data_IF_392475756932
#
_entry.id   IF_392475756932
#
_cell.length_a   1.000
_cell.length_b   1.000
_cell.length_c   1.000
_cell.angle_alpha   90.00
_cell.angle_beta   90.00
_cell.angle_gamma   90.00
#
_symmetry.space_group_name_H-M   'P 1'
#
loop_
_entity.id
_entity.type
_entity.pdbx_description
1 polymer ?
#
# COMPACT_ATOMS: atom_id res chain seq x y z
N UNK A 1 6.42 -60.70 -10.05
CA UNK A 1 5.86 -59.17 -10.97
C UNK A 1 4.77 -58.58 -9.59
N UNK A 2 3.72 -59.68 -8.92
CA UNK A 2 3.16 -59.00 -7.83
C UNK A 2 3.92 -58.19 -6.33
N UNK A 3 5.15 -58.20 -5.85
CA UNK A 3 5.46 -57.41 -5.06
C UNK A 3 6.35 -56.32 -5.64
N UNK A 4 6.57 -56.31 -7.25
CA UNK A 4 7.54 -55.41 -7.66
C UNK A 4 6.18 -54.16 -7.78
N UNK A 5 5.34 -54.55 -8.60
CA UNK A 5 3.67 -53.54 -8.43
C UNK A 5 3.60 -53.11 -7.04
N UNK A 6 3.47 -54.08 -6.24
CA UNK A 6 3.57 -53.35 -4.73
C UNK A 6 4.42 -52.14 -4.03
N UNK A 7 5.33 -52.25 -4.71
CA UNK A 7 6.50 -51.28 -4.58
C UNK A 7 6.24 -49.70 -5.15
N UNK A 8 5.85 -49.96 -6.13
CA UNK A 8 5.82 -49.04 -7.18
C UNK A 8 4.29 -48.47 -6.86
N UNK A 9 3.43 -49.29 -6.19
CA UNK A 9 2.22 -48.48 -5.76
C UNK A 9 2.63 -47.67 -4.69
N UNK A 10 2.92 -48.30 -3.39
CA UNK A 10 3.70 -47.72 -2.44
C UNK A 10 4.43 -46.02 -2.79
N UNK A 11 5.06 -46.35 -3.85
CA UNK A 11 5.96 -45.01 -3.82
C UNK A 11 5.46 -44.08 -4.52
N UNK A 12 4.15 -44.26 -5.72
CA UNK A 12 3.74 -42.91 -6.25
C UNK A 12 2.27 -42.95 -5.12
N UNK A 13 2.12 -43.44 -4.03
CA UNK A 13 1.13 -43.08 -2.93
C UNK A 13 2.08 -42.35 -2.25
N UNK A 14 3.13 -42.46 -1.89
CA UNK A 14 3.75 -41.66 -0.88
C UNK A 14 4.37 -40.05 -1.89
N UNK A 15 4.80 -40.42 -2.92
CA UNK A 15 5.20 -39.06 -3.96
C UNK A 15 3.28 -38.06 -3.61
N UNK A 16 2.37 -38.79 -3.89
CA UNK A 16 0.94 -37.93 -3.58
C UNK A 16 0.68 -37.57 -2.99
N UNK A 17 0.78 -38.06 -1.86
CA UNK A 17 0.80 -37.83 -0.17
C UNK A 17 1.81 -36.21 -0.13
N UNK A 18 2.94 -36.54 -0.29
CA UNK A 18 4.02 -35.32 -0.37
C UNK A 18 3.55 -34.18 -1.28
N UNK A 19 3.10 -34.57 -2.26
CA UNK A 19 2.37 -32.98 -3.05
C UNK A 19 1.46 -32.70 -3.06
N UNK A 20 0.57 -33.63 -2.03
CA UNK A 20 -0.62 -33.05 -1.19
C UNK A 20 -0.51 -31.71 -0.09
N UNK A 21 0.95 -32.49 1.07
CA UNK A 21 1.27 -31.47 1.85
C UNK A 21 1.67 -30.18 0.64
N UNK A 22 2.32 -30.17 -0.02
CA UNK A 22 3.32 -29.16 -0.53
C UNK A 22 2.37 -28.59 -1.06
N UNK A 23 1.28 -29.17 -1.86
CA UNK A 23 0.24 -27.93 -2.49
C UNK A 23 -0.48 -26.87 -0.79
N UNK A 24 -1.29 -27.73 0.45
CA UNK A 24 -1.49 -26.75 1.42
C UNK A 24 -0.75 -26.34 2.15
N UNK A 25 0.64 -26.43 2.08
CA UNK A 25 1.53 -25.49 3.05
C UNK A 25 1.91 -24.20 1.79
N UNK A 26 2.02 -24.55 0.66
CA UNK A 26 1.86 -23.59 0.05
C UNK A 26 0.52 -22.18 -0.30
N UNK A 27 -0.79 -22.69 -0.71
CA UNK A 27 -2.07 -22.17 -0.64
C UNK A 27 -1.97 -21.32 1.03
N UNK A 28 -1.52 -22.00 1.54
CA UNK A 28 -1.58 -21.28 3.01
C UNK A 28 -0.91 -20.09 3.10
N UNK A 29 0.13 -20.20 2.91
CA UNK A 29 1.26 -18.92 2.63
C UNK A 29 0.26 -18.28 1.68
N UNK A 30 0.31 -18.10 0.27
CA UNK A 30 -0.62 -17.33 -0.63
C UNK A 30 -1.89 -16.81 -0.12
N UNK A 31 -2.37 -17.38 1.17
CA UNK A 31 -3.55 -16.68 1.53
C UNK A 31 -3.15 -15.89 2.72
N UNK A 32 -2.08 -16.10 3.50
CA UNK A 32 -1.52 -15.72 4.80
C UNK A 32 -1.14 -13.92 3.86
N UNK A 33 -0.06 -14.47 2.88
CA UNK A 33 0.16 -13.42 2.46
C UNK A 33 -0.85 -12.35 1.92
N UNK A 34 -1.89 -12.37 1.47
CA UNK A 34 -2.63 -11.50 0.50
C UNK A 34 -3.53 -11.48 1.83
N UNK A 35 -3.45 -11.91 3.04
CA UNK A 35 -4.06 -11.50 4.26
C UNK A 35 -3.69 -10.25 4.93
N UNK A 36 -2.49 -10.22 5.07
CA UNK A 36 -1.50 -9.14 5.46
C UNK A 36 -1.28 -7.74 4.57
N UNK A 37 -1.13 -8.38 3.33
CA UNK A 37 -1.09 -7.02 2.33
C UNK A 37 -2.46 -6.15 2.71
N UNK A 38 -3.57 -7.05 2.51
CA UNK A 38 -4.72 -6.27 2.78
C UNK A 38 -4.46 -5.52 4.24
N UNK A 39 -3.96 -5.93 5.33
CA UNK A 39 -3.53 -5.06 5.87
C UNK A 39 -3.24 -3.77 6.03
N UNK A 40 -1.62 -4.16 5.35
CA UNK A 40 -0.89 -2.79 5.37
C UNK A 40 -1.30 -2.04 4.17
N UNK A 41 -2.38 -2.51 2.72
CA UNK A 41 -3.05 -1.99 2.53
C UNK A 41 -4.05 -0.94 3.24
N UNK A 42 -4.45 -1.00 3.93
CA UNK A 42 -5.63 -0.28 4.67
C UNK A 42 -4.78 0.40 5.72
N UNK A 43 -3.66 0.38 6.49
CA UNK A 43 -2.82 1.16 7.11
C UNK A 43 -2.38 2.46 6.14
N UNK A 44 -2.02 2.40 5.21
CA UNK A 44 -1.49 3.00 3.77
C UNK A 44 -2.27 4.21 3.79
N UNK A 45 -4.31 3.23 3.44
CA UNK A 45 -5.16 4.05 2.89
C UNK A 45 -5.10 5.10 4.56
N UNK A 46 -5.76 4.79 5.42
CA UNK A 46 -5.30 5.42 7.23
C UNK A 46 -4.47 6.82 7.27
N UNK A 47 -3.23 6.36 6.81
CA UNK A 47 -2.18 7.10 6.68
C UNK A 47 -1.95 8.42 6.10
N UNK A 48 -2.40 7.93 4.46
CA UNK A 48 -3.03 9.08 3.25
C UNK A 48 -3.82 9.61 3.79
N UNK A 49 -4.94 9.07 4.28
CA UNK A 49 -6.41 10.08 4.43
C UNK A 49 -5.68 11.13 5.78
N UNK A 50 -5.02 10.39 7.06
CA UNK A 50 -4.38 11.45 7.61
C UNK A 50 -3.87 12.62 7.52
N UNK A 51 -3.13 12.02 6.29
CA UNK A 51 -2.00 13.39 5.48
C UNK A 51 -3.25 14.24 4.99
N UNK A 52 -3.71 14.09 4.23
CA UNK A 52 -4.92 14.78 3.36
C UNK A 52 -5.33 15.58 4.26
N UNK A 53 -5.94 15.29 5.29
CA UNK A 53 -6.49 15.48 6.50
C UNK A 53 -6.05 16.72 6.87
N UNK A 54 -4.45 17.10 7.32
CA UNK A 54 -3.45 17.68 7.98
C UNK A 54 -2.86 18.61 7.54
N UNK A 55 -3.32 18.39 5.46
CA UNK A 55 -2.46 19.63 4.46
C UNK A 55 -4.01 20.30 4.50
N UNK A 56 -5.10 19.51 4.73
CA UNK A 56 -6.48 20.58 4.58
C UNK A 56 -6.43 21.73 5.55
N UNK A 57 -5.70 21.26 6.79
CA UNK A 57 -5.34 22.38 8.00
C UNK A 57 -5.00 23.58 7.72
N UNK A 58 -3.28 22.72 7.40
CA UNK A 58 -2.41 23.51 6.50
C UNK A 58 -3.05 24.78 6.04
N UNK A 59 -3.44 24.22 4.77
CA UNK A 59 -4.27 24.99 3.59
C UNK A 59 -5.11 26.03 4.41
N UNK A 60 -5.99 26.09 5.56
CA UNK A 60 -6.89 26.90 5.82
C UNK A 60 -6.31 27.93 6.86
N UNK A 61 -5.15 27.10 7.60
CA UNK A 61 -4.36 28.06 8.44
C UNK A 61 -3.46 29.13 7.53
N UNK A 62 -2.85 28.38 6.65
CA UNK A 62 -2.06 29.45 5.52
C UNK A 62 -2.54 30.50 5.62
N UNK A 63 -4.28 30.12 4.66
CA UNK A 63 -5.39 31.43 4.21
C UNK A 63 -5.52 32.30 5.57
N UNK A 64 -5.81 32.30 6.60
CA UNK A 64 -6.27 32.66 7.83
C UNK A 64 -4.73 33.77 7.92
N UNK A 65 -3.62 33.43 8.01
CA UNK A 65 -2.65 33.69 7.64
C UNK A 65 -2.77 34.60 6.82
N UNK A 66 -3.20 35.08 5.69
CA UNK A 66 -2.81 36.31 4.89
C UNK A 66 -2.12 35.68 4.04
N UNK A 67 -1.55 34.69 3.89
CA UNK A 67 -0.67 34.22 2.55
C UNK A 67 -1.13 33.87 0.81
N UNK A 68 -0.23 34.51 0.37
CA UNK A 68 -0.90 34.24 -0.98
C UNK A 68 -0.74 32.55 -1.67
N UNK A 69 -1.96 32.34 -1.48
CA UNK A 69 -1.78 30.90 -2.08
C UNK A 69 -3.00 30.64 -3.43
N UNK A 70 -2.41 29.97 -3.89
CA UNK A 70 -3.71 29.80 -5.25
C UNK A 70 -4.78 28.93 -4.66
N UNK A 71 -5.99 29.58 -5.12
CA UNK A 71 -7.14 29.20 -4.59
C UNK A 71 -7.47 27.88 -5.58
N UNK A 72 -7.43 27.42 -6.39
CA UNK A 72 -7.49 26.13 -7.06
C UNK A 72 -6.70 25.32 -6.23
N UNK A 73 -5.67 25.23 -5.78
CA UNK A 73 -4.70 24.34 -4.72
C UNK A 73 -5.52 24.07 -3.43
N UNK A 74 -5.98 25.26 -2.65
CA UNK A 74 -7.14 25.22 -1.36
C UNK A 74 -8.10 24.27 -2.02
N UNK A 75 -9.11 24.96 -2.78
CA UNK A 75 -9.91 24.15 -3.19
C UNK A 75 -9.92 22.70 -3.47
N UNK A 76 -8.62 22.45 -4.41
CA UNK A 76 -8.63 21.14 -4.50
C UNK A 76 -8.43 20.06 -3.17
N UNK A 77 -7.42 20.41 -2.25
CA UNK A 77 -7.06 19.65 -1.01
C UNK A 77 -8.32 19.52 -0.42
N UNK A 78 -9.64 20.78 -0.11
CA UNK A 78 -10.30 20.60 0.71
C UNK A 78 -11.14 19.86 0.18
N UNK A 79 -11.36 20.18 -1.26
CA UNK A 79 -12.61 18.46 -1.71
C UNK A 79 -12.11 17.84 -1.97
N UNK A 80 -10.84 17.30 -1.38
CA UNK A 80 -10.37 16.33 -2.42
C UNK A 80 -10.90 14.84 -1.46
N UNK A 81 -11.48 13.77 -2.22
CA UNK A 81 -12.15 13.14 -2.22
C UNK A 81 -11.39 11.43 -1.34
N UNK A 82 -11.18 11.72 0.25
CA UNK A 82 -10.18 10.48 0.39
C UNK A 82 -10.73 9.14 0.09
N UNK A 83 -11.80 9.00 -0.35
CA UNK A 83 -11.98 7.40 -1.18
C UNK A 83 -11.41 6.95 -2.03
N UNK A 84 -10.97 8.11 -2.81
CA UNK A 84 -9.67 7.54 -3.93
C UNK A 84 -8.28 7.11 -3.38
N UNK A 85 -7.97 7.95 -2.14
CA UNK A 85 -7.04 7.10 -1.17
C UNK A 85 -6.79 5.88 -1.00
N UNK A 86 -7.37 5.00 -1.23
CA UNK A 86 -7.82 3.86 -0.65
C UNK A 86 -7.05 2.95 -1.91
N UNK A 87 -6.44 1.72 -1.03
CA UNK A 87 -4.85 1.29 -1.89
C UNK A 87 -5.32 0.21 -3.04
N UNK A 88 -5.51 0.01 -4.30
CA UNK A 88 -6.08 -0.27 -5.18
C UNK A 88 -5.05 -0.30 -6.49
N UNK A 89 -4.92 -1.59 -7.09
CA UNK A 89 -4.44 -1.70 -8.27
C UNK A 89 -5.21 -1.58 -9.25
N UNK A 90 -5.06 -0.01 -9.24
CA UNK A 90 -5.72 1.06 -10.54
C UNK A 90 -5.89 2.27 -10.76
N UNK A 91 -5.44 2.69 -11.99
CA UNK A 91 -5.04 3.93 -12.45
C UNK A 91 -5.75 5.23 -11.58
N UNK A 92 -6.72 5.25 -11.08
CA UNK A 92 -7.40 6.12 -10.24
C UNK A 92 -6.73 6.26 -8.84
N UNK A 93 -6.88 5.29 -8.31
CA UNK A 93 -5.92 5.05 -6.93
C UNK A 93 -4.34 6.04 -6.78
N UNK A 94 -3.73 5.63 -7.98
CA UNK A 94 -2.26 5.95 -8.79
C UNK A 94 -2.47 7.61 -8.87
N UNK A 95 -3.33 8.12 -9.59
CA UNK A 95 -3.34 9.47 -9.89
C UNK A 95 -3.59 10.08 -8.49
N UNK A 96 -4.57 9.47 -7.48
CA UNK A 96 -5.27 10.02 -6.64
C UNK A 96 -3.69 10.34 -5.42
N UNK A 97 -2.96 9.59 -5.50
CA UNK A 97 -1.70 9.41 -4.10
C UNK A 97 -1.03 10.60 -4.95
N UNK A 98 -0.78 10.47 -6.07
CA UNK A 98 0.25 11.30 -7.19
C UNK A 98 -0.38 13.02 -6.72
N UNK A 99 -1.43 13.32 -7.06
CA UNK A 99 -2.17 14.81 -6.86
C UNK A 99 -1.96 14.60 -5.51
N UNK A 100 -2.09 14.04 -4.63
CA UNK A 100 -1.59 14.26 -2.68
C UNK A 100 -0.72 14.69 -3.02
N UNK A 101 0.84 14.06 -3.67
CA UNK A 101 1.97 14.38 -3.05
C UNK A 101 2.49 15.73 -3.87
N UNK A 102 1.57 16.16 -4.98
CA UNK A 102 2.01 17.39 -5.50
C UNK A 102 0.91 18.40 -4.86
N UNK A 103 0.50 18.07 -3.88
CA UNK A 103 -0.45 19.00 -3.39
C UNK A 103 0.10 19.76 -1.75
N UNK A 104 1.23 18.08 -1.72
CA UNK A 104 2.08 18.37 -0.24
C UNK A 104 3.36 18.93 -0.73
N UNK A 105 3.92 18.98 -1.71
CA UNK A 105 4.72 19.68 -2.04
C UNK A 105 4.82 21.15 -2.76
N UNK A 106 3.63 21.53 -3.26
CA UNK A 106 3.32 22.49 -3.27
C UNK A 106 2.98 23.25 -1.68
N UNK A 107 2.41 22.87 -0.76
CA UNK A 107 1.95 23.79 0.26
C UNK A 107 3.11 24.19 1.18
N UNK A 108 3.86 22.47 1.60
CA UNK A 108 5.21 23.01 2.36
C UNK A 108 6.33 23.98 1.44
N UNK A 109 6.57 23.73 -0.09
CA UNK A 109 7.14 24.99 -0.49
C UNK A 109 6.46 26.19 -0.36
N UNK A 110 5.08 26.35 -0.85
CA UNK A 110 4.65 28.12 -0.17
C UNK A 110 5.09 28.49 1.14
N UNK A 111 5.37 27.29 2.08
CA UNK A 111 5.50 27.68 3.88
C UNK A 111 6.67 27.74 3.90
N UNK A 112 7.57 27.14 3.41
CA UNK A 112 9.17 27.65 3.29
C UNK A 112 9.80 28.71 2.59
N UNK A 113 9.02 29.19 1.48
CA UNK A 113 9.19 30.84 0.87
C UNK A 113 8.77 31.65 1.89
N UNK A 114 7.92 31.51 2.68
CA UNK A 114 7.47 32.77 3.35
C UNK A 114 7.37 32.44 4.66
N UNK A 115 7.99 33.90 5.00
CA UNK A 115 8.09 33.75 6.64
C UNK A 115 7.05 33.61 7.41
N UNK A 116 6.34 33.05 7.66
CA UNK A 116 5.08 33.15 8.21
C UNK A 116 5.09 33.32 9.78
N UNK A 117 4.49 34.52 10.26
CA UNK A 117 4.58 34.76 11.42
C UNK A 117 3.54 34.33 12.18
N UNK A 118 3.95 32.85 12.71
CA UNK A 118 3.10 31.63 13.05
C UNK A 118 3.10 31.75 14.60
N UNK A 119 2.62 33.09 15.46
CA UNK A 119 3.00 33.16 17.25
C UNK A 119 2.49 31.91 17.55
N UNK A 120 1.80 31.30 17.27
CA UNK A 120 0.91 30.31 18.03
C UNK A 120 2.00 28.44 17.85
N UNK A 121 2.68 28.97 16.51
CA UNK A 121 3.37 27.51 15.82
C UNK A 121 2.54 26.27 15.71
N UNK A 122 1.42 26.47 14.90
CA UNK A 122 -0.09 26.04 14.97
C UNK A 122 0.79 25.16 13.29
N UNK A 123 1.04 26.19 12.62
CA UNK A 123 1.34 25.23 10.79
C UNK A 123 2.31 24.71 11.51
N UNK A 124 3.44 24.74 11.96
CA UNK A 124 4.78 24.00 12.24
C UNK A 124 4.45 22.77 12.85
N UNK A 125 3.43 22.54 14.11
CA UNK A 125 2.85 21.99 14.47
C UNK A 125 2.06 20.46 13.42
N UNK A 126 1.38 20.87 12.84
CA UNK A 126 0.75 20.25 11.34
C UNK A 126 1.75 19.86 10.52
N UNK A 127 2.60 20.67 10.23
CA UNK A 127 4.30 20.21 9.58
C UNK A 127 4.93 19.50 10.11
N UNK A 128 5.05 19.13 11.35
CA UNK A 128 6.16 17.92 11.73
C UNK A 128 5.40 16.65 11.95
N UNK A 129 3.42 17.08 11.64
CA UNK A 129 2.54 15.90 11.91
C UNK A 129 2.92 15.06 10.54
N UNK A 130 2.76 16.40 9.28
CA UNK A 130 2.93 15.72 8.17
C UNK A 130 3.82 15.07 8.02
N UNK A 131 5.39 15.23 7.94
CA UNK A 131 6.49 14.75 8.41
C UNK A 131 6.85 13.02 8.67
N UNK A 132 5.88 13.32 10.26
CA UNK A 132 6.05 11.92 10.93
C UNK A 132 4.95 10.46 9.95
N UNK A 133 4.25 11.54 9.53
CA UNK A 133 2.94 10.26 8.44
C UNK A 133 3.51 10.31 7.45
N UNK A 134 4.66 10.74 7.11
CA UNK A 134 5.55 10.31 5.75
C UNK A 134 6.72 9.68 5.54
N UNK A 135 7.04 9.40 6.90
CA UNK A 135 8.25 8.68 7.74
C UNK A 135 7.13 6.87 7.96
N UNK A 136 5.73 7.07 8.49
CA UNK A 136 5.20 6.06 9.23
C UNK A 136 5.00 5.44 7.27
N UNK A 137 4.26 6.20 6.47
CA UNK A 137 3.89 5.68 5.23
C UNK A 137 4.97 5.38 4.47
N UNK A 138 6.11 5.30 4.77
CA UNK A 138 7.44 4.56 3.44
C UNK A 138 7.45 3.41 4.47
N UNK A 139 7.63 3.60 5.62
CA UNK A 139 7.69 2.01 6.83
C UNK A 139 6.98 0.84 5.87
N UNK A 140 5.54 1.30 6.03
CA UNK A 140 4.22 0.29 5.71
C UNK A 140 4.47 -0.35 4.58
N UNK A 141 4.84 0.89 3.62
CA UNK A 141 4.49 1.13 2.27
C UNK A 141 6.27 -0.20 1.63
N UNK A 142 7.16 -0.17 2.37
CA UNK A 142 8.15 -1.12 2.13
C UNK A 142 7.66 -2.89 2.90
N UNK A 143 7.02 -2.66 3.69
CA UNK A 143 5.95 -3.86 4.45
C UNK A 143 5.41 -4.42 3.40
N UNK A 144 4.17 -3.46 2.98
CA UNK A 144 3.24 -3.88 1.90
C UNK A 144 4.27 -4.66 0.51
N UNK A 145 5.70 -3.64 -0.18
CA UNK A 145 6.04 -4.18 -1.29
C UNK A 145 6.48 -5.31 -0.67
N UNK A 146 7.29 -5.77 0.59
CA UNK A 146 7.85 -6.98 0.73
C UNK A 146 7.08 -8.23 0.70
N UNK A 147 5.78 -7.98 1.54
CA UNK A 147 4.41 -8.73 1.29
C UNK A 147 3.94 -9.53 -0.19
N UNK A 148 4.04 -8.36 -1.12
CA UNK A 148 3.74 -8.48 -2.50
C UNK A 148 4.97 -9.10 -3.05
N UNK A 149 5.83 -8.53 -3.03
CA UNK A 149 7.30 -9.90 -3.36
C UNK A 149 7.18 -11.09 -2.59
N UNK A 150 6.97 -11.82 -1.34
CA UNK A 150 6.48 -12.80 -0.95
C UNK A 150 5.10 -13.71 -1.93
N UNK A 151 3.89 -13.16 -1.78
CA UNK A 151 3.18 -13.22 -2.69
C UNK A 151 3.46 -13.87 -3.89
N UNK A 152 3.92 -13.30 -4.36
CA UNK A 152 4.48 -13.41 -6.19
C UNK A 152 5.33 -14.63 -6.35
N UNK A 153 6.27 -14.59 -5.58
CA UNK A 153 7.36 -15.83 -5.56
C UNK A 153 6.31 -17.13 -4.81
N UNK A 154 5.25 -16.98 -4.02
CA UNK A 154 4.60 -18.65 -4.03
C UNK A 154 4.16 -18.41 -5.44
N UNK A 155 2.56 -17.28 -5.93
CA UNK A 155 1.98 -17.93 -7.16
C UNK A 155 2.32 -18.24 -8.15
N UNK A 156 4.16 -18.10 -8.35
CA UNK A 156 5.02 -18.95 -9.72
C UNK A 156 5.70 -19.89 -9.14
N UNK A 157 6.05 -20.36 -7.77
CA UNK A 157 6.81 -21.48 -7.23
C UNK A 157 6.29 -22.53 -7.92
N UNK A 158 7.34 -23.38 -8.32
CA UNK A 158 6.95 -24.79 -9.21
C UNK A 158 7.27 -25.53 -7.98
N UNK A 159 6.33 -26.80 -7.92
CA UNK A 159 5.60 -27.38 -8.81
C UNK A 159 3.96 -27.05 -8.52
N UNK A 160 3.52 -25.70 -7.54
CA UNK A 160 2.14 -25.52 -7.27
C UNK A 160 1.68 -24.46 -8.79
N UNK A 161 2.51 -23.86 -9.65
CA UNK A 161 1.81 -22.81 -10.53
C UNK A 161 0.67 -23.22 -11.20
N UNK A 162 0.52 -24.18 -11.78
CA UNK A 162 -0.61 -24.59 -12.51
C UNK A 162 -1.80 -24.71 -11.64
N UNK A 163 -1.64 -24.63 -10.59
CA UNK A 163 -2.74 -24.64 -9.50
C UNK A 163 -3.76 -23.36 -9.24
N UNK A 164 -2.49 -22.25 -8.98
CA UNK A 164 -3.28 -20.78 -9.15
C UNK A 164 -3.14 -20.50 -10.34
N UNK A 165 -3.05 -20.80 -11.95
CA UNK A 165 -3.66 -20.52 -12.97
C UNK A 165 -4.85 -21.01 -13.42
N UNK A 166 -5.06 -22.41 -12.61
CA UNK A 166 -6.97 -22.74 -12.45
C UNK A 166 -7.57 -22.13 -11.55
N UNK A 167 -6.81 -21.60 -10.08
CA UNK A 167 -7.60 -20.44 -9.25
C UNK A 167 -7.99 -19.06 -9.93
N UNK A 168 -6.97 -18.56 -11.17
CA UNK A 168 -6.97 -17.17 -11.51
C UNK A 168 -6.29 -16.70 -10.58
N UNK A 169 -5.05 -16.77 -9.60
CA UNK A 169 -4.60 -16.03 -9.21
C UNK A 169 -3.76 -15.19 -9.72
N UNK A 170 -3.85 -13.36 -9.88
CA UNK A 170 -2.63 -12.86 -10.47
C UNK A 170 -1.77 -12.69 -9.41
N UNK A 171 -0.25 -12.05 -10.24
CA UNK A 171 0.66 -11.17 -9.85
C UNK A 171 0.65 -10.02 -9.25
N UNK A 172 0.51 -9.65 -8.51
CA UNK A 172 0.68 -7.93 -7.64
C UNK A 172 1.85 -7.23 -8.02
N UNK A 173 1.17 -6.35 -8.58
CA UNK A 173 2.45 -5.03 -8.72
C UNK A 173 2.91 -4.20 -7.19
N UNK A 174 4.01 -3.95 -6.82
CA UNK A 174 4.52 -2.70 -5.92
C UNK A 174 3.90 -1.53 -6.33
N UNK A 175 3.63 -0.77 -4.84
CA UNK A 175 3.15 0.61 -4.95
C UNK A 175 4.57 1.27 -4.93
N UNK A 176 5.07 2.36 -5.81
CA UNK A 176 5.52 3.67 -5.66
C UNK A 176 5.22 4.63 -4.90
#
# INVERSE_FOLDING_TARGET
MKVFLTIVLNVVIAISIFYLLLVIVDVTFVISFSSIMKHHAHDLTVILTNKRDNLAKLAENMVSHGLKIDKKKVDAILNFDSKRLEIRDDEESKAAREELTSLNDYFLSVYEQNDVKDEQGECQKIINNIYELEKVYRQHLMMYNADVLGYNFWIIFFPTRFIYIILRFKSKENIE
#
